data_IF_433161530906
#
_entry.id   IF_433161530906
#
_cell.length_a   1.000
_cell.length_b   1.000
_cell.length_c   1.000
_cell.angle_alpha   90.00
_cell.angle_beta   90.00
_cell.angle_gamma   90.00
#
_symmetry.space_group_name_H-M   'P 1'
#
loop_
_entity.id
_entity.type
_entity.pdbx_description
1 polymer ?
#
# COMPACT_ATOMS: atom_id res chain seq x y z
N UNK A 1 5.38 1.07 -19.44
CA UNK A 1 4.71 0.48 -20.03
C UNK A 1 5.24 1.20 -21.66
N UNK A 2 6.06 0.65 -22.24
CA UNK A 2 6.48 1.19 -23.28
C UNK A 2 5.61 0.13 -24.66
N UNK A 3 5.48 0.68 -25.84
CA UNK A 3 5.10 -0.62 -26.94
C UNK A 3 6.22 -0.85 -27.06
N UNK A 4 6.68 -2.05 -27.58
CA UNK A 4 7.07 -2.69 -28.60
C UNK A 4 7.68 -2.14 -30.01
N UNK A 5 6.50 -1.48 -30.76
CA UNK A 5 6.40 -0.52 -31.88
C UNK A 5 7.28 0.72 -31.95
N UNK A 6 7.26 1.02 -30.03
CA UNK A 6 8.14 2.51 -29.95
C UNK A 6 9.51 2.66 -29.73
N UNK A 7 9.94 1.37 -29.60
CA UNK A 7 11.76 0.77 -29.47
C UNK A 7 11.90 0.82 -31.04
N UNK A 8 13.30 1.36 -31.08
CA UNK A 8 14.32 0.95 -31.89
C UNK A 8 14.36 -0.24 -32.39
N UNK A 9 14.72 -0.47 -33.83
CA UNK A 9 15.18 -2.04 -33.77
C UNK A 9 16.22 -2.43 -33.04
N UNK A 10 17.65 -1.56 -33.01
CA UNK A 10 18.65 -1.77 -32.27
C UNK A 10 18.70 -1.96 -30.72
N UNK A 11 17.75 -1.18 -30.40
CA UNK A 11 17.42 -1.25 -28.90
C UNK A 11 16.49 -2.28 -28.58
N UNK A 12 15.19 -2.71 -29.56
CA UNK A 12 14.77 -3.97 -29.10
C UNK A 12 15.68 -5.19 -29.19
N UNK A 13 16.00 -5.19 -29.95
CA UNK A 13 17.70 -6.15 -30.25
C UNK A 13 18.52 -7.00 -29.55
N UNK A 14 18.97 -6.10 -28.57
CA UNK A 14 20.11 -5.41 -27.14
C UNK A 14 19.38 -5.73 -26.00
N UNK A 15 18.06 -5.63 -25.81
CA UNK A 15 17.34 -5.98 -24.38
C UNK A 15 17.20 -7.55 -24.14
N UNK A 16 18.15 -7.35 -22.92
CA UNK A 16 18.45 -8.51 -22.13
C UNK A 16 17.60 -8.97 -21.10
N UNK A 17 16.30 -9.54 -20.59
CA UNK A 17 15.78 -9.92 -19.71
C UNK A 17 16.63 -10.56 -18.62
N UNK A 18 15.81 -10.12 -17.32
CA UNK A 18 16.65 -10.50 -16.22
C UNK A 18 16.53 -11.46 -15.73
N UNK A 19 16.87 -12.57 -15.24
CA UNK A 19 16.41 -13.12 -14.10
C UNK A 19 15.49 -12.75 -12.87
N UNK A 20 14.51 -13.17 -12.65
CA UNK A 20 14.12 -13.03 -11.40
C UNK A 20 13.82 -14.16 -10.39
N UNK A 21 15.56 -13.68 -9.26
CA UNK A 21 15.43 -14.82 -8.46
C UNK A 21 13.87 -14.81 -7.36
N UNK A 22 14.31 -15.75 -6.39
CA UNK A 22 13.53 -15.96 -5.38
C UNK A 22 13.53 -15.21 -3.83
N UNK A 23 13.33 -14.00 -3.50
CA UNK A 23 13.63 -13.39 -2.36
C UNK A 23 13.13 -13.89 -1.66
N UNK A 24 12.15 -14.99 -1.12
CA UNK A 24 12.36 -15.70 0.09
C UNK A 24 12.90 -16.53 0.61
N UNK A 25 13.61 -16.80 -0.17
CA UNK A 25 15.00 -17.82 -0.04
C UNK A 25 16.39 -16.83 0.52
N UNK A 26 16.38 -15.55 -0.05
CA UNK A 26 17.66 -14.69 0.83
C UNK A 26 17.67 -15.19 2.39
N UNK A 27 19.05 -15.17 2.69
CA UNK A 27 19.45 -15.17 3.83
C UNK A 27 20.49 -14.26 4.56
N UNK A 28 20.04 -13.43 5.73
CA UNK A 28 20.86 -12.53 5.97
C UNK A 28 22.46 -12.63 5.96
N UNK A 29 23.06 -11.74 5.62
CA UNK A 29 24.81 -12.27 5.66
C UNK A 29 24.74 -12.44 3.63
N UNK A 30 24.02 -12.33 2.88
CA UNK A 30 23.92 -12.90 1.67
C UNK A 30 24.78 -11.77 0.78
N UNK A 31 24.97 -11.75 -0.28
CA UNK A 31 25.53 -10.85 -1.11
C UNK A 31 24.44 -9.88 -1.86
N UNK A 32 24.56 -8.80 -1.76
CA UNK A 32 23.47 -7.82 -2.48
C UNK A 32 24.18 -6.86 -3.66
N UNK A 33 23.76 -6.93 -4.21
CA UNK A 33 24.23 -5.92 -5.61
C UNK A 33 23.17 -4.89 -6.41
N UNK A 34 23.38 -3.43 -5.54
CA UNK A 34 22.30 -2.80 -6.24
C UNK A 34 22.64 -1.94 -7.52
N UNK A 35 22.13 -1.79 -8.44
CA UNK A 35 22.18 -1.17 -9.52
C UNK A 35 21.27 -0.07 -10.05
N UNK A 36 21.45 0.86 -10.59
CA UNK A 36 20.69 2.12 -10.93
C UNK A 36 21.68 3.26 -11.50
N UNK A 37 20.71 4.66 -11.60
CA UNK A 37 21.47 5.58 -12.97
C UNK A 37 21.63 6.65 -11.11
N UNK A 38 22.53 6.40 -10.56
CA UNK A 38 22.68 7.25 -9.33
C UNK A 38 23.20 9.00 -9.89
N UNK A 39 22.26 9.61 -9.43
CA UNK A 39 22.25 11.13 -9.37
C UNK A 39 22.35 11.50 -10.84
N UNK A 40 22.34 10.75 -12.10
CA UNK A 40 22.10 11.13 -13.56
C UNK A 40 23.06 10.55 -13.99
N UNK A 41 24.57 10.57 -13.37
CA UNK A 41 25.98 10.24 -13.66
C UNK A 41 26.27 8.72 -15.03
N UNK A 42 24.98 8.56 -15.14
CA UNK A 42 25.25 6.65 -15.36
C UNK A 42 25.09 6.03 -14.80
N UNK A 43 24.89 5.05 -15.29
CA UNK A 43 24.45 3.35 -14.41
C UNK A 43 25.81 3.31 -13.43
N UNK A 44 25.71 2.87 -12.11
CA UNK A 44 26.64 2.95 -11.01
C UNK A 44 26.09 1.52 -10.18
N UNK A 45 26.67 0.21 -9.71
CA UNK A 45 27.05 -0.73 -9.48
C UNK A 45 27.48 -0.64 -7.27
N UNK A 46 26.60 -0.45 -6.78
CA UNK A 46 26.94 -0.67 -5.65
C UNK A 46 27.01 -2.24 -4.72
N UNK A 47 27.47 -2.34 -3.79
CA UNK A 47 27.66 -4.05 -2.97
C UNK A 47 27.99 -4.01 -1.99
N UNK A 48 27.15 -5.17 -1.03
CA UNK A 48 27.12 -4.98 -0.12
C UNK A 48 26.25 -6.18 0.29
N UNK A 49 25.84 -6.42 1.63
CA UNK A 49 25.26 -7.99 2.09
C UNK A 49 23.81 -7.39 2.40
N UNK A 50 22.77 -8.31 2.46
CA UNK A 50 21.30 -8.10 3.06
C UNK A 50 21.87 -8.19 4.56
N UNK A 51 21.82 -7.49 5.35
CA UNK A 51 21.52 -6.83 6.57
C UNK A 51 20.68 -7.28 7.31
N UNK A 52 19.43 -7.37 7.13
CA UNK A 52 18.02 -8.13 7.99
C UNK A 52 17.06 -8.20 6.35
N UNK A 53 16.16 -9.21 7.27
CA UNK A 53 14.77 -9.47 6.54
C UNK A 53 13.72 -8.48 7.27
N UNK A 54 12.46 -8.68 6.51
CA UNK A 54 11.37 -8.43 7.35
C UNK A 54 11.04 -7.19 7.73
N UNK A 55 11.81 -6.06 7.49
CA UNK A 55 11.57 -5.03 8.14
C UNK A 55 10.57 -4.37 7.76
N UNK A 56 9.81 -3.71 8.96
CA UNK A 56 8.92 -2.53 8.64
C UNK A 56 9.32 -1.08 8.89
N UNK A 57 9.24 -0.10 7.52
CA UNK A 57 9.41 1.01 7.61
C UNK A 57 8.08 1.42 7.57
N UNK A 58 7.83 2.52 8.58
CA UNK A 58 6.84 3.90 8.46
C UNK A 58 7.42 4.81 8.06
N UNK A 59 7.11 5.04 7.20
CA UNK A 59 7.29 6.88 6.57
C UNK A 59 5.80 7.31 6.19
N UNK A 60 6.33 9.03 6.33
CA UNK A 60 5.12 9.94 5.79
C UNK A 60 5.64 10.45 4.71
N UNK A 61 4.55 10.35 3.92
CA UNK A 61 4.50 10.98 2.22
C UNK A 61 4.51 12.26 2.46
N UNK A 62 5.46 13.22 2.29
CA UNK A 62 5.32 14.54 1.77
C UNK A 62 4.69 15.44 1.30
N UNK A 63 3.99 14.93 0.41
CA UNK A 63 3.01 15.61 -0.57
C UNK A 63 1.39 15.68 0.18
N UNK A 64 0.86 14.17 0.82
CA UNK A 64 -0.01 13.60 0.78
C UNK A 64 -0.50 13.87 2.71
N UNK A 65 0.94 13.77 3.14
CA UNK A 65 0.92 13.64 4.63
C UNK A 65 0.79 12.51 5.20
N UNK A 66 0.16 11.62 4.32
CA UNK A 66 -0.17 9.94 5.15
C UNK A 66 1.33 9.34 5.52
N UNK A 67 0.74 8.30 6.08
CA UNK A 67 1.75 7.67 6.95
C UNK A 67 1.42 6.34 6.07
N UNK A 68 2.79 6.08 5.66
CA UNK A 68 3.18 4.88 4.74
C UNK A 68 3.40 3.61 5.41
N UNK A 69 3.26 2.40 5.57
CA UNK A 69 3.78 1.41 6.48
C UNK A 69 3.87 0.34 5.47
N UNK A 70 5.43 -0.43 5.10
CA UNK A 70 5.60 -1.26 4.28
C UNK A 70 6.45 -2.31 5.27
N UNK A 71 6.08 -3.58 5.20
CA UNK A 71 6.63 -4.60 5.84
C UNK A 71 7.11 -5.55 4.62
N UNK A 72 7.83 -6.17 5.56
CA UNK A 72 8.77 -7.02 4.76
C UNK A 72 10.05 -6.65 3.61
N UNK A 73 10.22 -5.27 4.16
CA UNK A 73 11.35 -5.25 3.30
C UNK A 73 12.92 -5.72 3.46
N UNK A 74 13.95 -5.69 2.60
CA UNK A 74 14.84 -6.61 2.90
C UNK A 74 15.62 -5.34 2.53
N UNK A 75 16.74 -5.12 4.21
CA UNK A 75 17.51 -4.10 4.51
C UNK A 75 18.99 -4.65 4.14
N UNK A 76 19.88 -4.01 3.63
CA UNK A 76 21.23 -3.96 2.77
C UNK A 76 22.01 -2.89 3.27
N UNK A 77 23.07 -3.02 3.34
CA UNK A 77 24.50 -1.70 3.55
C UNK A 77 24.92 -1.68 2.10
N UNK A 78 24.77 -2.08 1.17
CA UNK A 78 24.81 -1.54 -0.34
C UNK A 78 24.07 -0.67 -0.43
N UNK A 79 25.11 0.88 -0.35
CA UNK A 79 24.22 2.39 -0.65
C UNK A 79 23.15 2.04 -1.50
N UNK A 80 22.41 2.92 -0.92
CA UNK A 80 20.86 3.27 -1.92
C UNK A 80 21.18 4.40 -1.64
N UNK A 81 21.18 5.22 -2.86
CA UNK A 81 20.57 6.65 -2.92
C UNK A 81 19.71 7.12 -4.12
N UNK A 82 19.55 8.56 -3.84
CA UNK A 82 18.83 9.40 -5.15
C UNK A 82 19.52 8.90 -6.29
N UNK A 83 18.94 8.22 -7.29
CA UNK A 83 18.87 7.20 -8.77
C UNK A 83 19.17 5.79 -8.65
N UNK A 84 19.78 5.41 -7.80
CA UNK A 84 19.28 3.76 -7.45
C UNK A 84 17.94 3.16 -7.11
N UNK A 85 17.09 4.58 -6.78
CA UNK A 85 15.93 3.65 -6.54
C UNK A 85 15.14 3.55 -7.60
N UNK A 86 13.81 2.42 -7.51
CA UNK A 86 13.50 1.88 -8.66
C UNK A 86 14.54 0.85 -9.62
N UNK A 87 15.70 1.12 -9.22
CA UNK A 87 16.71 0.02 -9.93
C UNK A 87 16.02 -1.11 -8.62
N UNK A 88 17.07 -2.56 -9.75
CA UNK A 88 17.32 -3.66 -9.21
C UNK A 88 17.94 -3.75 -7.92
N UNK A 89 18.10 -5.07 -7.30
CA UNK A 89 18.98 -5.17 -6.04
C UNK A 89 18.97 -6.53 -6.45
N UNK A 90 20.01 -7.43 -6.33
CA UNK A 90 20.62 -8.88 -7.02
C UNK A 90 21.22 -9.87 -6.02
N UNK A 91 21.08 -10.62 -6.08
CA UNK A 91 21.85 -11.65 -5.22
C UNK A 91 23.34 -11.90 -6.38
N UNK A 92 24.10 -12.86 -5.80
CA UNK A 92 25.62 -13.34 -6.33
C UNK A 92 25.27 -13.87 -7.52
N UNK A 93 24.25 -14.46 -7.86
CA UNK A 93 24.09 -14.93 -9.13
C UNK A 93 23.72 -14.27 -10.47
N UNK A 94 23.58 -12.80 -10.24
CA UNK A 94 22.98 -12.12 -10.89
C UNK A 94 21.24 -11.97 -11.03
N UNK A 95 20.73 -12.60 -10.42
CA UNK A 95 19.04 -12.80 -10.31
C UNK A 95 18.30 -11.48 -9.33
N UNK A 96 17.04 -10.59 -10.04
CA UNK A 96 16.98 -9.61 -9.16
C UNK A 96 15.96 -9.84 -8.47
N UNK A 97 16.36 -9.86 -6.91
CA UNK A 97 15.75 -10.26 -5.79
C UNK A 97 14.90 -9.04 -5.41
N UNK A 98 15.19 -7.77 -5.46
CA UNK A 98 14.24 -6.76 -5.01
C UNK A 98 14.09 -5.65 -6.09
N UNK A 99 13.56 -4.62 -5.39
CA UNK A 99 13.60 -3.24 -6.30
C UNK A 99 13.89 -2.01 -5.07
N UNK A 100 14.91 -1.61 -5.09
CA UNK A 100 15.87 -0.65 -4.32
C UNK A 100 15.05 0.81 -4.06
N UNK A 101 14.84 0.97 -2.75
CA UNK A 101 14.08 2.10 -2.66
C UNK A 101 14.57 3.27 -1.55
N UNK A 102 15.02 4.45 -1.84
CA UNK A 102 16.03 5.71 -1.06
C UNK A 102 14.38 5.81 -0.34
N UNK A 103 13.37 6.18 -0.46
CA UNK A 103 12.20 6.33 0.13
C UNK A 103 11.81 6.00 1.28
N UNK A 104 12.57 4.96 2.05
CA UNK A 104 12.69 3.85 3.34
C UNK A 104 13.79 4.40 3.58
N UNK A 105 15.66 5.05 2.64
CA UNK A 105 16.84 4.86 4.03
C UNK A 105 16.51 6.63 4.42
N UNK A 106 16.91 6.86 5.90
CA UNK A 106 17.11 7.78 6.47
C UNK A 106 18.62 8.56 6.08
N UNK A 107 18.45 9.84 5.63
CA UNK A 107 19.56 10.46 5.03
C UNK A 107 20.83 11.13 6.24
N UNK A 108 20.11 10.81 7.23
CA UNK A 108 20.93 10.63 8.46
C UNK A 108 21.79 9.84 8.89
N UNK A 109 21.61 8.07 8.60
CA UNK A 109 21.94 7.16 8.88
C UNK A 109 22.94 6.74 7.60
N UNK A 110 23.95 6.64 7.48
CA UNK A 110 24.52 5.77 6.17
C UNK A 110 24.99 4.32 6.81
N UNK A 111 25.12 3.17 5.81
CA UNK A 111 24.74 1.86 5.51
C UNK A 111 23.31 1.30 5.90
N UNK A 112 22.21 1.87 6.10
CA UNK A 112 21.09 1.30 5.51
C UNK A 112 20.22 1.67 4.43
N UNK A 113 20.09 0.68 3.53
CA UNK A 113 18.94 0.68 2.20
C UNK A 113 18.43 -0.37 3.03
N UNK A 114 17.23 0.01 1.91
CA UNK A 114 16.03 -1.12 1.64
C UNK A 114 15.57 -1.07 0.29
N UNK A 115 15.26 -2.38 0.08
CA UNK A 115 14.28 -2.83 -1.25
C UNK A 115 13.50 -3.81 -0.87
N UNK A 116 12.28 -3.22 -1.67
CA UNK A 116 11.11 -3.73 -1.69
C UNK A 116 11.28 -5.85 -2.68
N UNK A 117 11.06 -6.50 -1.55
CA UNK A 117 11.09 -8.05 -2.17
C UNK A 117 10.25 -8.68 -3.28
N UNK A 118 11.09 -8.98 -4.63
CA UNK A 118 10.33 -9.53 -5.61
C UNK A 118 8.83 -10.23 -5.16
N UNK A 119 8.98 -11.04 -4.10
CA UNK A 119 7.57 -11.93 -3.69
C UNK A 119 6.59 -11.18 -3.27
N UNK A 120 7.24 -9.86 -3.21
CA UNK A 120 5.65 -8.66 -3.10
C UNK A 120 5.38 -7.80 -3.89
N UNK A 121 6.77 -7.46 -5.00
CA UNK A 121 6.49 -6.59 -5.92
C UNK A 121 5.82 -7.87 -7.63
N UNK A 122 6.34 -8.88 -7.16
CA UNK A 122 5.97 -9.87 -8.36
C UNK A 122 4.28 -9.88 -8.97
N UNK A 123 3.53 -10.12 -7.88
CA UNK A 123 1.87 -10.09 -8.16
C UNK A 123 1.40 -8.79 -8.61
N UNK A 124 1.77 -7.91 -7.98
CA UNK A 124 1.55 -6.61 -8.03
C UNK A 124 2.02 -6.03 -9.53
N UNK A 125 3.04 -6.60 -10.38
CA UNK A 125 4.25 -5.95 -11.93
C UNK A 125 2.56 -7.18 -12.72
N UNK A 126 3.03 -8.48 -12.46
CA UNK A 126 1.63 -9.29 -13.17
C UNK A 126 0.42 -8.76 -13.23
N UNK A 127 -0.38 -8.56 -12.16
CA UNK A 127 -1.67 -7.77 -12.80
C UNK A 127 -1.74 -6.47 -13.27
N UNK A 128 -0.57 -5.76 -12.85
CA UNK A 128 -0.69 -4.23 -14.15
C UNK A 128 -0.11 -4.56 -15.29
N UNK A 129 0.69 -5.77 -15.63
CA UNK A 129 0.66 -6.20 -16.66
C UNK A 129 -0.28 -6.93 -17.78
N UNK A 130 -1.62 -7.58 -17.05
CA UNK A 130 -2.62 -8.49 -17.37
C UNK A 130 -3.70 -7.23 -17.44
N UNK A 131 -3.99 -6.44 -16.17
CA UNK A 131 -5.06 -5.83 -16.05
C UNK A 131 -5.26 -4.27 -16.25
N UNK A 132 -3.63 -3.60 -15.86
CA UNK A 132 -3.57 -2.63 -16.19
C UNK A 132 -3.66 -2.07 -14.61
N UNK A 133 -4.22 -2.80 -14.02
CA UNK A 133 -4.29 -1.80 -12.67
C UNK A 133 -4.11 -3.28 -11.85
N UNK A 134 -3.68 -2.83 -10.53
CA UNK A 134 -3.51 -3.56 -9.53
C UNK A 134 -4.44 -3.57 -8.35
N UNK A 135 -5.20 -4.84 -8.01
CA UNK A 135 -6.32 -4.53 -6.70
C UNK A 135 -5.73 -5.67 -6.21
N UNK A 136 -5.94 -5.35 -4.43
CA UNK A 136 -5.17 -5.87 -3.50
C UNK A 136 -6.16 -7.07 -3.32
N UNK A 137 -6.28 -8.04 -3.44
CA UNK A 137 -7.37 -8.86 -3.03
C UNK A 137 -7.82 -9.26 -1.79
N UNK A 138 -6.45 -9.39 -1.49
CA UNK A 138 -6.87 -9.45 0.42
C UNK A 138 -6.48 -7.82 1.04
N UNK A 139 -6.90 -6.91 0.66
CA UNK A 139 -7.34 -5.62 1.08
C UNK A 139 -8.58 -5.57 1.50
N UNK A 140 -8.65 -5.04 2.69
CA UNK A 140 -10.02 -5.06 2.90
C UNK A 140 -11.07 -3.42 2.93
N UNK A 141 -12.54 -3.86 2.56
CA UNK A 141 -13.31 -2.78 2.45
C UNK A 141 -14.51 -2.84 2.87
N UNK A 142 -15.19 -2.01 3.44
CA UNK A 142 -16.67 -1.58 3.75
C UNK A 142 -17.42 -2.00 2.73
N UNK A 143 -17.22 -1.59 1.05
CA UNK A 143 -17.87 -1.29 0.44
C UNK A 143 -18.94 -0.20 0.40
N UNK A 144 -18.44 1.54 1.14
CA UNK A 144 -19.03 2.71 1.30
C UNK A 144 -18.18 3.33 0.04
N UNK A 145 -19.09 4.34 -0.08
CA UNK A 145 -18.91 5.68 -0.63
C UNK A 145 -19.03 6.68 0.15
N UNK A 146 -18.02 7.86 0.66
CA UNK A 146 -18.52 8.86 1.43
C UNK A 146 -17.45 10.37 1.84
N UNK A 147 -17.50 10.86 3.01
CA UNK A 147 -16.59 11.76 3.01
C UNK A 147 -16.59 12.43 4.52
N UNK A 148 -15.70 13.21 4.90
CA UNK A 148 -15.52 13.76 6.31
C UNK A 148 -16.71 14.67 6.16
N UNK A 149 -17.40 14.52 7.37
CA UNK A 149 -18.46 15.43 8.43
C UNK A 149 -17.91 16.57 8.58
N UNK A 150 -18.50 17.54 7.82
CA UNK A 150 -17.87 19.42 7.91
C UNK A 150 -17.73 19.84 8.98
N UNK A 151 -17.18 20.89 9.32
CA UNK A 151 -17.50 21.28 10.70
C UNK A 151 -18.52 21.74 11.11
N UNK A 152 -19.25 22.81 9.72
CA UNK A 152 -20.12 23.11 9.69
C UNK A 152 -21.51 22.25 10.10
N UNK A 153 -21.57 20.59 9.63
CA UNK A 153 -22.52 19.57 9.60
C UNK A 153 -22.61 19.24 11.43
N UNK A 154 -21.10 19.42 11.70
CA UNK A 154 -20.95 19.25 13.44
C UNK A 154 -21.35 20.26 14.36
N UNK A 155 -21.53 22.03 13.61
CA UNK A 155 -22.61 22.94 14.29
C UNK A 155 -23.37 23.00 14.47
N UNK A 156 -24.29 22.05 13.33
CA UNK A 156 -25.61 21.72 13.07
C UNK A 156 -25.86 20.43 14.34
N UNK A 157 -25.10 19.93 15.19
CA UNK A 157 -25.01 18.36 15.73
C UNK A 157 -25.13 17.36 15.05
N UNK A 158 -24.82 17.29 13.63
CA UNK A 158 -24.15 15.85 13.30
C UNK A 158 -23.13 15.28 13.61
N UNK A 159 -22.84 14.00 14.36
CA UNK A 159 -21.63 13.05 15.02
C UNK A 159 -20.23 13.76 13.96
N UNK A 160 -19.16 13.70 14.75
CA UNK A 160 -18.07 13.35 13.83
C UNK A 160 -17.50 11.98 13.44
N UNK A 161 -17.49 12.56 12.35
CA UNK A 161 -16.84 11.01 11.32
C UNK A 161 -17.00 10.92 10.11
N UNK A 162 -17.39 9.61 9.38
CA UNK A 162 -17.50 9.33 7.90
C UNK A 162 -19.10 9.40 7.52
N UNK A 163 -19.32 10.45 7.10
CA UNK A 163 -21.15 10.21 6.33
C UNK A 163 -20.85 9.05 5.25
N UNK A 164 -21.93 8.35 5.03
CA UNK A 164 -21.84 7.35 4.10
C UNK A 164 -23.07 8.21 3.20
N UNK A 165 -22.45 8.32 1.89
CA UNK A 165 -23.53 8.52 0.50
C UNK A 165 -23.77 8.00 -0.01
N UNK A 166 -23.15 5.97 0.07
CA UNK A 166 -23.90 5.29 -1.09
C UNK A 166 -23.46 4.01 0.05
N UNK A 167 -23.68 3.26 -0.48
CA UNK A 167 -23.27 1.97 -0.21
C UNK A 167 -23.68 0.85 -0.86
N UNK A 168 -22.00 0.20 -1.43
CA UNK A 168 -22.21 -0.72 -2.38
C UNK A 168 -22.94 -2.27 -2.15
N UNK A 169 -23.89 -2.44 -3.14
CA UNK A 169 -24.57 -3.70 -3.29
C UNK A 169 -23.77 -5.15 -2.95
N UNK A 170 -24.36 -6.05 -2.42
CA UNK A 170 -23.33 -7.28 -2.00
C UNK A 170 -22.50 -7.40 -1.16
N UNK A 171 -21.83 -5.75 -0.76
CA UNK A 171 -20.90 -5.69 0.18
C UNK A 171 -20.53 -5.96 1.56
N UNK A 172 -20.48 -6.11 2.27
CA UNK A 172 -20.12 -6.48 3.60
C UNK A 172 -20.62 -4.91 4.86
N UNK A 173 -20.51 -3.72 4.43
CA UNK A 173 -21.45 -2.65 4.66
C UNK A 173 -23.02 -3.08 4.45
N UNK A 174 -23.28 -3.27 2.72
CA UNK A 174 -24.74 -3.51 2.40
C UNK A 174 -25.25 -4.63 3.96
N UNK A 175 -24.53 -5.91 3.62
CA UNK A 175 -25.34 -6.99 4.34
C UNK A 175 -25.25 -6.93 6.10
N UNK A 176 -24.01 -5.90 6.61
CA UNK A 176 -24.93 -5.62 8.42
C UNK A 176 -25.69 -3.88 7.64
N UNK A 177 -26.14 -4.09 6.94
CA UNK A 177 -27.33 -3.06 6.90
C UNK A 177 -26.93 -1.45 7.64
N UNK A 178 -26.29 -1.01 6.59
CA UNK A 178 -25.43 0.32 6.64
C UNK A 178 -26.08 0.94 5.50
N UNK A 179 -26.77 2.33 5.78
CA UNK A 179 -26.95 3.46 4.60
C UNK A 179 -26.69 4.21 4.83
N UNK A 180 -26.98 5.12 3.28
CA UNK A 180 -26.99 6.04 2.91
C UNK A 180 -27.40 7.52 4.44
N UNK A 181 -26.85 8.40 5.02
CA UNK A 181 -27.44 8.81 5.80
C UNK A 181 -26.41 8.78 7.08
N UNK A 182 -25.92 7.09 7.42
CA UNK A 182 -25.21 7.09 8.39
C UNK A 182 -23.65 7.73 8.12
N UNK A 183 -23.43 7.82 9.72
CA UNK A 183 -22.47 8.20 10.10
C UNK A 183 -21.56 7.51 10.84
N UNK A 184 -20.28 6.95 10.50
CA UNK A 184 -19.14 6.04 10.94
C UNK A 184 -18.27 7.20 11.93
N UNK A 185 -18.40 6.20 13.43
CA UNK A 185 -17.87 7.39 14.56
C UNK A 185 -16.57 6.64 14.71
N UNK A 186 -16.27 5.03 14.73
CA UNK A 186 -15.66 4.04 15.26
C UNK A 186 -15.17 3.20 14.32
N UNK A 187 -14.00 2.38 14.41
CA UNK A 187 -13.61 1.30 14.08
C UNK A 187 -13.28 0.65 15.03
N UNK A 188 -13.85 -0.80 15.54
CA UNK A 188 -13.92 -1.21 17.09
C UNK A 188 -13.58 -0.53 18.01
N UNK A 189 -12.40 -0.08 18.88
CA UNK A 189 -11.90 0.58 19.65
C UNK A 189 -11.51 1.92 19.19
N UNK A 190 -11.37 2.26 18.13
CA UNK A 190 -10.50 3.30 17.55
C UNK A 190 -11.68 4.80 16.74
N UNK A 191 -11.72 5.47 16.93
CA UNK A 191 -12.30 6.54 17.08
C UNK A 191 -12.09 7.17 15.42
N UNK A 192 -13.17 7.74 14.81
CA UNK A 192 -12.51 7.89 12.99
C UNK A 192 -13.45 9.24 13.07
N UNK A 193 -12.75 10.50 12.56
CA UNK A 193 -13.31 11.03 12.55
C UNK A 193 -12.97 11.90 10.78
N UNK A 194 -12.62 10.86 10.21
CA UNK A 194 -12.18 11.18 8.72
C UNK A 194 -12.12 9.90 7.95
N UNK A 195 -12.17 10.30 6.55
CA UNK A 195 -12.28 9.16 5.67
C UNK A 195 -11.11 8.57 5.34
N UNK A 196 -10.19 9.34 5.80
CA UNK A 196 -8.33 8.78 5.72
C UNK A 196 -8.31 7.80 6.98
N UNK A 197 -8.64 8.16 8.35
CA UNK A 197 -8.68 7.56 9.91
C UNK A 197 -9.66 6.03 9.51
N UNK A 198 -10.47 6.15 8.82
CA UNK A 198 -11.10 5.30 8.56
C UNK A 198 -10.53 4.52 7.40
N UNK A 199 -9.52 4.76 6.33
CA UNK A 199 -9.16 4.22 5.17
C UNK A 199 -8.07 3.34 5.91
N UNK A 200 -7.00 4.21 6.91
CA UNK A 200 -6.01 3.58 7.89
C UNK A 200 -6.35 2.82 8.85
N UNK A 201 -7.41 2.59 9.41
CA UNK A 201 -7.96 1.47 10.42
C UNK A 201 -7.98 0.33 9.75
N UNK A 202 -8.73 0.51 8.84
CA UNK A 202 -8.94 -0.85 7.81
C UNK A 202 -7.84 -1.24 7.08
N UNK A 203 -6.45 -0.76 7.12
CA UNK A 203 -5.42 -0.96 6.32
C UNK A 203 -5.08 -2.45 7.32
N UNK A 204 -5.26 -2.63 8.49
CA UNK A 204 -5.13 -3.82 9.56
C UNK A 204 -5.65 -4.82 9.47
N UNK A 205 -6.54 -4.93 8.48
CA UNK A 205 -7.81 -6.13 8.25
C UNK A 205 -7.36 -6.52 7.19
N UNK A 206 -7.93 -7.47 7.11
CA UNK A 206 -8.07 -8.43 5.44
C UNK A 206 -9.53 -8.54 5.54
N UNK A 207 -9.64 -8.80 3.88
CA UNK A 207 -10.77 -9.12 3.29
C UNK A 207 -11.78 -10.45 4.03
N UNK A 208 -12.96 -10.59 4.26
CA UNK A 208 -13.10 -11.78 5.12
C UNK A 208 -13.19 -11.39 6.90
N UNK A 209 -12.31 -10.16 7.62
CA UNK A 209 -12.24 -10.13 9.02
C UNK A 209 -13.50 -9.62 9.48
N UNK A 210 -13.76 -9.49 10.50
CA UNK A 210 -15.10 -8.73 11.23
C UNK A 210 -14.32 -7.48 11.77
N UNK A 211 -15.24 -6.51 12.13
CA UNK A 211 -14.92 -5.49 12.85
C UNK A 211 -16.46 -5.00 12.96
N UNK A 212 -16.30 -4.07 14.41
CA UNK A 212 -17.46 -3.44 15.01
C UNK A 212 -17.34 -2.11 14.73
N UNK A 213 -18.16 -1.36 13.98
CA UNK A 213 -18.58 -0.27 13.56
C UNK A 213 -19.36 0.41 14.84
N UNK A 214 -18.81 1.52 15.21
CA UNK A 214 -20.03 2.46 15.63
C UNK A 214 -20.77 3.55 14.55
N UNK A 215 -22.10 2.88 14.59
CA UNK A 215 -22.21 3.63 13.83
C UNK A 215 -23.42 5.01 14.23
N UNK A 216 -23.45 6.12 13.76
CA UNK A 216 -24.64 7.05 14.23
C UNK A 216 -25.34 7.28 13.37
N UNK A 217 -26.92 6.89 13.81
CA UNK A 217 -27.71 6.69 12.78
C UNK A 217 -28.87 8.04 13.00
N UNK A 218 -29.65 8.89 12.04
CA UNK A 218 -30.52 9.87 12.28
C UNK A 218 -31.92 9.02 12.67
N UNK A 219 -32.69 9.81 13.80
CA UNK A 219 -33.87 9.40 14.55
C UNK A 219 -33.90 10.90 14.86
N UNK A 220 -35.37 10.83 14.19
CA UNK A 220 -35.93 12.27 14.34
C UNK A 220 -35.01 13.41 14.07
N UNK A 221 -34.71 13.98 15.06
CA UNK A 221 -34.01 15.21 15.15
C UNK A 221 -32.28 14.80 15.98
N UNK A 222 -32.41 13.72 16.52
CA UNK A 222 -30.94 13.18 17.02
C UNK A 222 -30.52 12.06 16.19
N UNK A 223 -29.35 12.12 16.92
CA UNK A 223 -28.34 10.71 16.18
C UNK A 223 -28.35 9.86 17.05
N UNK A 224 -28.63 8.59 16.80
CA UNK A 224 -28.60 7.27 17.97
C UNK A 224 -27.13 6.65 17.41
N UNK A 225 -26.50 6.33 18.33
CA UNK A 225 -25.35 5.75 18.10
C UNK A 225 -25.94 4.12 18.66
N UNK A 226 -25.36 3.14 17.33
CA UNK A 226 -25.35 1.84 17.56
C UNK A 226 -23.94 0.82 17.17
N UNK A 227 -24.11 -0.06 17.45
CA UNK A 227 -22.85 -1.04 17.28
C UNK A 227 -22.89 -1.99 16.15
N UNK A 228 -22.81 -2.22 15.13
CA UNK A 228 -22.75 -3.32 13.66
C UNK A 228 -21.22 -3.99 13.22
N UNK A 229 -21.56 -5.19 13.60
CA UNK A 229 -20.75 -6.14 13.25
C UNK A 229 -21.02 -6.20 12.24
N UNK A 230 -19.57 -5.86 11.03
CA UNK A 230 -19.25 -5.48 9.66
C UNK A 230 -17.71 -6.95 9.16
N UNK A 231 -18.53 -7.76 8.16
CA UNK A 231 -17.52 -8.75 7.78
C UNK A 231 -16.64 -7.66 6.46
N UNK A 232 -15.37 -7.53 6.66
CA UNK A 232 -14.84 -6.69 5.43
C UNK A 232 -15.09 -7.46 4.05
N UNK A 233 -15.17 -6.73 3.03
CA UNK A 233 -15.25 -7.53 1.54
C UNK A 233 -13.73 -7.35 1.04
N UNK A 234 -13.71 -8.18 0.14
CA UNK A 234 -12.75 -7.90 -1.09
C UNK A 234 -13.11 -6.99 -1.83
N UNK A 235 -11.80 -6.09 -3.09
CA UNK A 235 -12.17 -5.42 -3.84
C UNK A 235 -12.81 -6.08 -4.73
N UNK A 236 -13.17 -7.45 -4.94
CA UNK A 236 -14.16 -7.48 -5.74
C UNK A 236 -15.28 -7.49 -5.72
N UNK A 237 -15.85 -7.95 -4.20
CA UNK A 237 -17.02 -7.76 -3.67
C UNK A 237 -17.90 -6.16 -4.11
N UNK A 238 -16.95 -5.42 -4.32
CA UNK A 238 -17.53 -3.60 -3.77
C UNK A 238 -17.24 -3.12 -5.44
N UNK A 239 -16.87 -3.73 -6.46
CA UNK A 239 -16.27 -3.16 -8.07
C UNK A 239 -18.06 -3.89 -8.77
N UNK A 240 -19.20 -4.27 -8.22
CA UNK A 240 -19.83 -4.47 -9.03
C UNK A 240 -20.86 -3.55 -9.20
#
# INVERSE_FOLDING_TARGET
RVKKADLGKDTYSNIKIATIGDSDSVAVGSSAIAIGNALGYGQSVTTGIVSALNRTVTTQDSQTGETVTNNKLIQTDAAINPGNSGGALLNENGEVIGINSVKYSSTEVEGIGYAIPMSVAKPIIESLIQDGKYTNENQAYLGIKGGDVSSEMVAYGFPQGVYVSSVSAGSGAANAGLQEGDIITAVDSTKISSMTELQSALKSYKAGDKVTLTVARQSGRQYEESKVEVTLSSAKDVQQ
#
